data_IF_094940133547
#
_entry.id   IF_094940133547
#
_cell.length_a   1.000
_cell.length_b   1.000
_cell.length_c   1.000
_cell.angle_alpha   90.00
_cell.angle_beta   90.00
_cell.angle_gamma   90.00
#
_symmetry.space_group_name_H-M   'P 1'
#
loop_
_entity.id
_entity.type
_entity.pdbx_description
1 polymer ?
#
# COMPACT_ATOMS: atom_id res chain seq x y z
N UNK A 1 -37.20 -30.80 -4.31
CA UNK A 1 -36.72 -29.19 -3.62
C UNK A 1 -35.03 -29.60 -2.77
N UNK A 2 -34.93 -30.31 -1.73
CA UNK A 2 -33.65 -30.77 -1.26
C UNK A 2 -32.23 -30.50 -2.48
N UNK A 3 -32.70 -31.91 -3.46
CA UNK A 3 -31.43 -31.69 -4.32
C UNK A 3 -31.28 -30.22 -5.70
N UNK A 4 -32.09 -29.73 -5.51
CA UNK A 4 -32.06 -28.20 -6.44
C UNK A 4 -31.47 -27.35 -5.35
N UNK A 5 -32.01 -27.15 -3.95
CA UNK A 5 -31.23 -26.35 -2.86
C UNK A 5 -29.51 -26.64 -3.10
N UNK A 6 -29.25 -28.23 -2.74
CA UNK A 6 -28.14 -28.68 -2.83
C UNK A 6 -27.64 -28.05 -4.13
N UNK A 7 -27.81 -28.27 -5.61
CA UNK A 7 -27.00 -27.64 -6.36
C UNK A 7 -26.75 -26.07 -6.53
N UNK A 8 -28.02 -25.09 -6.47
CA UNK A 8 -28.03 -23.62 -6.11
C UNK A 8 -26.68 -23.68 -5.04
N UNK A 9 -26.75 -24.05 -4.16
CA UNK A 9 -25.25 -24.09 -3.48
C UNK A 9 -23.88 -24.22 -4.05
N UNK A 10 -23.99 -25.24 -4.53
CA UNK A 10 -22.73 -25.76 -5.17
C UNK A 10 -22.17 -24.78 -5.89
N UNK A 11 -23.37 -23.84 -7.14
CA UNK A 11 -23.26 -23.27 -7.93
C UNK A 11 -22.89 -22.12 -7.44
N UNK A 12 -23.28 -21.36 -6.32
CA UNK A 12 -22.54 -20.14 -5.33
C UNK A 12 -20.99 -20.73 -5.30
N UNK A 13 -20.72 -21.33 -4.34
CA UNK A 13 -20.18 -22.28 -4.15
C UNK A 13 -18.72 -21.82 -5.20
N UNK A 14 -18.67 -22.37 -6.37
CA UNK A 14 -18.02 -22.44 -7.48
C UNK A 14 -17.74 -20.81 -8.06
N UNK A 15 -19.08 -20.45 -7.80
CA UNK A 15 -18.91 -18.82 -8.68
C UNK A 15 -18.00 -17.95 -7.64
N UNK A 16 -18.08 -18.06 -6.63
CA UNK A 16 -17.30 -17.49 -5.13
C UNK A 16 -15.70 -17.63 -5.78
N UNK A 17 -15.35 -18.99 -5.89
CA UNK A 17 -14.10 -19.54 -5.82
C UNK A 17 -13.32 -19.35 -7.09
N UNK A 18 -14.08 -19.00 -8.38
CA UNK A 18 -14.11 -18.52 -9.89
C UNK A 18 -13.48 -16.86 -9.44
N UNK A 19 -14.41 -16.29 -8.69
CA UNK A 19 -14.62 -14.51 -8.70
C UNK A 19 -13.39 -14.52 -8.03
N UNK A 20 -12.73 -15.09 -6.79
CA UNK A 20 -11.40 -15.22 -6.16
C UNK A 20 -10.48 -15.60 -6.80
N UNK A 21 -10.26 -16.63 -7.86
CA UNK A 21 -8.87 -16.60 -8.96
C UNK A 21 -9.20 -15.35 -9.57
N UNK A 22 -10.17 -14.78 -10.22
CA UNK A 22 -10.22 -13.73 -11.27
C UNK A 22 -9.44 -12.37 -10.71
N UNK A 23 -10.05 -11.77 -9.56
CA UNK A 23 -9.38 -10.55 -8.32
C UNK A 23 -7.84 -11.44 -7.89
N UNK A 24 -7.58 -12.69 -7.89
CA UNK A 24 -6.27 -12.47 -7.37
C UNK A 24 -5.26 -13.07 -8.76
N UNK A 25 -5.70 -12.91 -10.04
CA UNK A 25 -4.86 -12.83 -11.42
C UNK A 25 -5.12 -11.32 -11.41
N UNK A 26 -6.07 -10.53 -11.14
CA UNK A 26 -6.01 -8.92 -11.33
C UNK A 26 -5.08 -8.86 -10.37
N UNK A 27 -4.84 -8.90 -9.04
CA UNK A 27 -4.11 -8.76 -7.97
C UNK A 27 -2.45 -8.30 -8.37
N UNK A 28 -2.08 -9.69 -9.12
CA UNK A 28 -0.83 -9.83 -9.72
C UNK A 28 -0.85 -9.44 -11.19
N UNK A 29 -1.75 -8.79 -11.66
CA UNK A 29 -1.13 -8.31 -12.89
C UNK A 29 -0.59 -6.99 -12.97
N UNK A 30 -1.42 -6.05 -14.22
CA UNK A 30 -0.72 -4.47 -14.08
C UNK A 30 -1.30 -3.77 -12.83
N UNK A 31 -0.79 -3.36 -12.63
CA UNK A 31 -0.57 -2.21 -11.65
C UNK A 31 -1.51 -0.98 -11.75
N UNK A 32 -1.66 -0.67 -13.51
CA UNK A 32 -2.86 -0.16 -14.00
C UNK A 32 -4.39 -0.38 -13.79
N UNK A 33 -4.94 -1.96 -13.45
CA UNK A 33 -5.96 -2.40 -13.67
C UNK A 33 -6.82 -2.05 -13.00
N UNK A 34 -7.98 -2.49 -13.21
CA UNK A 34 -8.98 -1.63 -12.25
C UNK A 34 -8.95 -2.09 -10.38
N UNK A 35 -8.78 -3.31 -10.89
CA UNK A 35 -8.76 -3.90 -9.45
C UNK A 35 -7.66 -3.27 -8.86
N UNK A 36 -6.37 -2.90 -9.24
CA UNK A 36 -5.17 -2.36 -8.37
C UNK A 36 -5.32 -0.78 -7.90
N UNK A 37 -6.20 -0.56 -8.83
CA UNK A 37 -6.42 1.42 -8.90
C UNK A 37 -7.50 1.42 -7.80
N UNK A 38 -8.74 0.46 -7.87
CA UNK A 38 -10.20 0.96 -7.43
C UNK A 38 -10.51 0.14 -5.84
N UNK A 39 -9.87 -1.09 -6.04
CA UNK A 39 -10.42 -1.96 -4.96
C UNK A 39 -9.48 -2.47 -3.92
N UNK A 40 -8.41 -2.43 -4.64
CA UNK A 40 -6.90 -2.95 -3.61
C UNK A 40 -7.10 -2.95 -2.22
N UNK A 41 -7.14 -1.56 -2.18
CA UNK A 41 -6.99 -1.04 -1.09
C UNK A 41 -8.31 -1.07 0.03
N UNK A 42 -9.38 -1.80 -0.03
CA UNK A 42 -10.25 -1.74 -0.15
C UNK A 42 -10.70 -3.02 0.50
N UNK A 43 -9.92 -4.06 -0.47
CA UNK A 43 -9.91 -5.83 0.06
C UNK A 43 -8.47 -5.54 1.18
N UNK A 44 -7.70 -4.82 0.76
CA UNK A 44 -6.34 -5.14 1.85
C UNK A 44 -6.85 -4.82 3.16
N UNK A 45 -7.80 -3.80 3.43
CA UNK A 45 -8.43 -3.60 5.08
C UNK A 45 -8.28 -4.97 5.76
N UNK A 46 -9.06 -5.97 5.65
CA UNK A 46 -9.34 -7.06 5.87
C UNK A 46 -8.33 -8.21 5.83
N UNK A 47 -7.96 -8.47 7.41
CA UNK A 47 -6.76 -9.71 7.02
C UNK A 47 -7.31 -11.30 6.32
N UNK A 48 -8.58 -11.12 6.07
CA UNK A 48 -8.72 -12.35 5.61
C UNK A 48 -8.56 -12.33 3.91
N UNK A 49 -9.25 -11.44 3.23
CA UNK A 49 -9.21 -11.46 1.65
C UNK A 49 -7.21 -10.98 1.70
N UNK A 50 -6.88 -10.07 2.70
CA UNK A 50 -5.16 -10.30 2.38
C UNK A 50 -4.62 -11.27 1.95
N UNK A 51 -4.87 -12.16 3.07
CA UNK A 51 -4.24 -13.87 3.17
C UNK A 51 -4.64 -14.33 2.08
N UNK A 52 -6.18 -14.07 1.52
CA UNK A 52 -7.04 -15.35 -0.08
C UNK A 52 -6.14 -14.53 -1.43
N UNK A 53 -6.17 -13.28 -1.63
CA UNK A 53 -5.61 -12.73 -2.85
C UNK A 53 -3.92 -12.19 -2.28
N UNK A 54 -3.53 -12.77 -1.54
CA UNK A 54 -1.92 -12.33 -1.47
C UNK A 54 -1.50 -10.82 -1.42
N UNK A 55 -2.36 -9.95 -1.09
CA UNK A 55 -2.11 -8.63 -0.91
C UNK A 55 -2.02 -8.27 0.18
N UNK A 56 -0.92 -7.24 0.25
CA UNK A 56 -0.45 -6.59 2.15
C UNK A 56 -0.88 -5.68 1.95
N UNK A 57 -0.82 -5.72 3.50
CA UNK A 57 -1.27 -3.85 4.04
C UNK A 57 -0.39 -3.51 4.10
N UNK A 58 0.85 -3.14 2.65
CA UNK A 58 1.84 -2.02 2.77
C UNK A 58 1.39 -0.33 2.87
N UNK A 59 -0.10 -0.28 3.11
CA UNK A 59 -0.56 0.83 3.16
C UNK A 59 -0.02 1.44 1.44
N UNK A 60 -0.56 0.66 0.54
CA UNK A 60 -0.03 1.14 -0.43
C UNK A 60 0.61 2.46 -0.74
N UNK A 61 2.31 2.12 -0.65
CA UNK A 61 3.11 3.49 -0.37
C UNK A 61 2.47 4.73 -1.53
N UNK A 62 2.00 4.23 -2.76
CA UNK A 62 1.80 5.11 -3.84
C UNK A 62 0.02 5.74 -2.81
N UNK A 63 -0.95 4.99 -2.63
CA UNK A 63 -2.31 5.67 -1.99
C UNK A 63 -2.02 6.49 -0.63
N UNK A 64 -1.16 5.92 0.37
CA UNK A 64 -0.78 6.64 1.46
C UNK A 64 0.68 7.53 1.30
N UNK A 65 1.43 7.72 0.86
CA UNK A 65 2.63 8.85 -0.08
C UNK A 65 1.72 9.82 -1.28
N UNK A 66 1.12 9.11 -1.80
CA UNK A 66 0.51 10.01 -3.27
C UNK A 66 -0.74 10.25 -3.55
N UNK A 67 -1.63 9.71 -2.36
CA UNK A 67 -3.05 10.35 -2.16
C UNK A 67 -3.15 11.07 -1.31
N UNK A 68 -4.84 11.42 -1.20
CA UNK A 68 -4.93 12.07 -0.10
C UNK A 68 -4.94 12.09 1.25
N UNK A 69 -4.77 10.75 1.62
CA UNK A 69 -4.62 11.17 3.18
C UNK A 69 -3.65 11.40 4.09
N UNK A 70 -2.85 11.71 3.72
CA UNK A 70 -1.61 12.75 4.53
C UNK A 70 -1.40 13.82 3.82
N UNK A 71 -1.49 14.61 4.44
CA UNK A 71 -1.12 16.83 3.94
C UNK A 71 0.68 16.03 3.65
N UNK A 72 1.29 15.93 4.77
CA UNK A 72 2.74 16.22 4.70
C UNK A 72 3.16 15.42 4.64
N UNK A 73 4.74 15.16 4.54
CA UNK A 73 6.25 13.84 4.31
C UNK A 73 6.60 14.37 5.60
N UNK A 74 7.11 13.75 6.52
CA UNK A 74 8.63 13.91 7.43
C UNK A 74 9.59 12.77 7.19
N UNK A 75 10.65 13.11 6.58
CA UNK A 75 11.59 12.87 6.43
C UNK A 75 12.54 12.04 7.84
N UNK A 76 12.68 11.32 8.32
CA UNK A 76 13.40 10.94 9.68
C UNK A 76 14.63 10.30 9.06
N UNK A 77 16.12 11.25 9.59
CA UNK A 77 17.23 10.58 8.80
C UNK A 77 18.22 10.14 10.38
N UNK A 78 18.30 9.14 10.87
CA UNK A 78 19.18 8.38 11.49
C UNK A 78 20.66 8.64 10.90
N UNK A 79 21.79 9.03 12.12
CA UNK A 79 22.76 9.13 11.72
C UNK A 79 23.63 8.01 12.41
N UNK A 80 24.16 7.55 11.70
CA UNK A 80 25.50 6.75 11.93
C UNK A 80 26.52 7.49 12.82
N UNK A 81 26.91 6.70 14.04
CA UNK A 81 28.22 7.44 14.70
C UNK A 81 29.35 7.65 14.06
N UNK A 82 29.67 9.22 13.63
CA UNK A 82 30.90 9.80 13.08
C UNK A 82 30.65 10.08 11.75
N UNK A 83 29.45 9.95 11.45
CA UNK A 83 29.04 10.85 10.14
C UNK A 83 28.15 12.19 10.02
N UNK A 84 28.81 13.40 9.66
CA UNK A 84 27.77 14.29 9.14
C UNK A 84 27.04 14.16 8.21
N UNK A 85 26.04 14.60 8.53
CA UNK A 85 24.45 14.64 7.52
C UNK A 85 25.36 15.92 6.97
N UNK A 86 25.19 15.94 5.20
CA UNK A 86 25.11 17.27 4.89
C UNK A 86 23.95 17.79 4.43
N UNK A 87 23.18 18.55 5.25
CA UNK A 87 22.04 19.51 4.95
C UNK A 87 21.87 19.70 3.67
N UNK A 88 22.91 20.27 2.56
CA UNK A 88 22.53 20.53 0.92
C UNK A 88 21.52 19.61 0.22
N UNK A 89 22.18 18.34 0.93
CA UNK A 89 22.06 16.62 0.54
C UNK A 89 20.65 16.77 1.06
N UNK A 90 19.84 16.76 2.23
CA UNK A 90 18.57 16.67 2.63
C UNK A 90 17.68 17.86 2.15
N UNK A 91 18.15 19.56 1.36
CA UNK A 91 17.25 19.84 1.17
C UNK A 91 17.15 19.49 -0.42
N UNK A 92 18.18 18.79 -1.15
CA UNK A 92 17.31 18.47 -2.36
C UNK A 92 16.66 17.05 -2.71
N UNK A 93 17.07 15.97 -1.14
CA UNK A 93 16.22 14.99 -1.29
C UNK A 93 14.83 15.65 -0.93
N UNK A 94 14.46 16.35 -0.24
CA UNK A 94 13.51 17.16 0.24
C UNK A 94 12.53 17.50 -1.25
N UNK A 95 13.16 18.44 -1.36
CA UNK A 95 12.56 19.21 -2.56
C UNK A 95 12.12 18.05 -3.71
N UNK A 96 13.12 16.80 -4.43
CA UNK A 96 12.81 16.32 -4.76
C UNK A 96 11.60 14.96 -4.67
N UNK A 97 11.51 14.94 -3.13
CA UNK A 97 10.26 13.85 -2.66
C UNK A 97 9.22 15.23 -3.42
N UNK A 98 9.05 16.36 -2.67
CA UNK A 98 8.11 17.26 -2.80
C UNK A 98 7.63 17.38 -4.52
N UNK A 99 8.55 17.51 -5.06
CA UNK A 99 8.24 17.69 -6.75
C UNK A 99 7.50 16.60 -6.89
N UNK A 100 7.29 14.94 -6.58
CA UNK A 100 6.84 13.81 -6.95
C UNK A 100 5.90 13.91 -6.36
N UNK A 101 5.65 14.12 -5.06
CA UNK A 101 4.84 14.26 -4.09
C UNK A 101 2.92 14.68 -4.33
N UNK A 102 3.69 16.44 -4.55
CA UNK A 102 2.99 17.83 -4.12
C UNK A 102 2.79 17.80 -2.89
N UNK A 103 3.56 17.12 -2.64
CA UNK A 103 3.21 17.24 -0.35
C UNK A 103 4.21 18.02 0.09
N UNK A 104 3.89 19.25 1.21
CA UNK A 104 4.62 19.78 2.08
C UNK A 104 5.58 18.11 2.28
N UNK A 105 6.73 18.42 2.43
CA UNK A 105 7.88 17.73 3.13
C UNK A 105 8.58 18.14 3.53
N UNK A 106 9.18 18.06 5.09
CA UNK A 106 10.30 18.25 5.88
C UNK A 106 11.34 17.05 6.08
N UNK A 107 12.44 17.76 7.14
CA UNK A 107 13.23 16.35 7.64
C UNK A 107 13.43 16.30 8.59
N UNK A 108 13.26 15.34 10.06
CA UNK A 108 14.50 15.38 10.78
C UNK A 108 15.61 14.64 11.12
N UNK A 109 16.57 15.17 11.70
CA UNK A 109 17.77 14.60 11.74
C UNK A 109 17.50 14.37 13.43
N UNK A 110 17.77 12.60 13.31
CA UNK A 110 17.82 11.90 14.90
C UNK A 110 19.04 11.49 14.94
N UNK A 111 19.37 12.80 15.74
CA UNK A 111 21.02 11.85 16.71
C UNK A 111 20.65 10.93 17.75
N UNK A 112 20.84 9.64 17.46
CA UNK A 112 20.33 8.63 18.51
C UNK A 112 22.23 8.98 19.30
N UNK A 113 22.26 9.74 20.20
CA UNK A 113 23.04 10.08 21.00
C UNK A 113 22.34 10.75 22.42
N UNK A 114 21.01 10.25 22.76
CA UNK A 114 20.27 9.66 24.17
C UNK A 114 20.99 9.16 24.92
N UNK A 115 22.22 8.85 25.22
CA UNK A 115 22.85 8.35 26.13
C UNK A 115 23.51 8.58 27.33
#
# INVERSE_FOLDING_TARGET
MKKSATVGLLLIVILLSLGFVVLKSQALGSPSNYFNRNLRRDFATSPLFREILGLHYDGDAKTDYLGERYSNILVEVDTLNSQTVRLSTLDGLVKKIQEITSKETEYLVSDRDIL
#
